data_IF_141976699720
#
_entry.id   IF_141976699720
#
_cell.length_a   1.000
_cell.length_b   1.000
_cell.length_c   1.000
_cell.angle_alpha   90.00
_cell.angle_beta   90.00
_cell.angle_gamma   90.00
#
_symmetry.space_group_name_H-M   'P 1'
#
loop_
_entity.id
_entity.type
_entity.pdbx_description
1 polymer ?
#
# COMPACT_ATOMS: atom_id res chain seq x y z
N UNK A 1 -22.83 34.92 -1.54
CA UNK A 1 -22.40 35.54 -2.91
C UNK A 1 -21.81 36.76 -2.32
N UNK A 2 -20.55 37.30 -3.36
CA UNK A 2 -19.60 38.18 -3.29
C UNK A 2 -20.58 38.97 -3.75
N UNK A 3 -20.73 40.37 -3.23
CA UNK A 3 -21.18 41.78 -3.76
C UNK A 3 -19.94 42.40 -3.67
N UNK A 4 -19.47 43.23 -5.06
CA UNK A 4 -18.28 44.28 -5.62
C UNK A 4 -19.31 45.55 -5.81
N UNK A 5 -19.23 46.52 -4.98
CA UNK A 5 -19.72 47.64 -4.76
C UNK A 5 -18.67 49.03 -5.15
N UNK A 6 -18.96 49.18 -6.83
CA UNK A 6 -18.22 50.84 -7.12
C UNK A 6 -19.41 51.52 -7.73
N UNK A 7 -18.57 52.77 -7.27
CA UNK A 7 -19.36 54.12 -7.33
C UNK A 7 -19.71 54.78 -8.76
N UNK A 8 -20.38 54.92 -9.55
CA UNK A 8 -20.71 55.70 -10.48
C UNK A 8 -20.34 56.57 -10.88
N UNK A 9 -20.53 57.85 -9.76
CA UNK A 9 -19.86 59.15 -9.88
C UNK A 9 -19.78 59.63 -8.42
N UNK A 10 -18.56 59.79 -8.15
CA UNK A 10 -18.51 60.21 -6.63
C UNK A 10 -18.66 61.34 -6.13
N UNK A 11 -19.15 62.41 -7.46
CA UNK A 11 -19.70 63.73 -6.75
C UNK A 11 -20.66 63.44 -5.71
N UNK A 12 -20.84 64.08 -4.52
CA UNK A 12 -21.51 64.44 -3.35
C UNK A 12 -21.06 63.64 -2.66
N UNK A 13 -20.21 62.50 -2.32
CA UNK A 13 -19.23 61.49 -1.48
C UNK A 13 -20.30 61.83 -0.06
N UNK A 14 -20.05 63.01 0.36
CA UNK A 14 -20.67 63.40 1.73
C UNK A 14 -22.23 63.00 1.78
N UNK A 15 -23.13 63.01 0.81
CA UNK A 15 -24.51 62.71 0.64
C UNK A 15 -24.72 61.45 0.49
N UNK A 16 -23.88 60.77 0.48
CA UNK A 16 -23.63 59.08 -0.18
C UNK A 16 -23.18 58.52 1.35
N UNK A 17 -22.16 58.66 2.48
CA UNK A 17 -21.64 58.52 2.82
C UNK A 17 -22.97 58.39 4.09
N UNK A 18 -24.11 59.38 4.30
CA UNK A 18 -24.93 60.02 4.71
C UNK A 18 -26.27 58.77 4.50
N UNK A 19 -26.33 57.92 3.28
CA UNK A 19 -27.21 57.43 2.55
C UNK A 19 -27.07 56.26 3.08
N UNK A 20 -25.82 55.45 2.80
CA UNK A 20 -25.55 53.95 2.79
C UNK A 20 -25.40 53.18 4.42
N UNK A 21 -25.40 54.08 5.45
CA UNK A 21 -25.74 53.04 6.68
C UNK A 21 -27.46 53.20 6.63
N UNK A 22 -28.55 53.91 6.29
CA UNK A 22 -29.92 53.77 6.21
C UNK A 22 -29.90 52.60 5.41
N UNK A 23 -29.81 52.34 3.40
CA UNK A 23 -30.35 51.70 3.01
C UNK A 23 -29.32 50.12 3.42
N UNK A 24 -28.09 49.72 4.16
CA UNK A 24 -27.21 48.62 4.69
C UNK A 24 -28.84 48.08 5.99
N UNK A 25 -29.28 49.43 6.83
CA UNK A 25 -30.36 49.29 7.98
C UNK A 25 -31.71 48.56 7.06
N UNK A 26 -32.54 49.39 5.91
CA UNK A 26 -33.22 48.62 5.58
C UNK A 26 -33.41 47.35 4.88
N UNK A 27 -32.00 46.37 4.58
CA UNK A 27 -31.99 44.89 4.24
C UNK A 27 -31.83 44.24 5.22
N UNK A 28 -32.55 43.36 5.53
CA UNK A 28 -32.39 42.32 6.50
C UNK A 28 -31.42 41.76 7.02
N UNK A 29 -31.33 41.48 7.87
CA UNK A 29 -29.47 41.43 8.94
C UNK A 29 -28.72 41.84 7.57
N UNK A 30 -28.73 42.47 6.83
CA UNK A 30 -27.02 43.33 6.49
C UNK A 30 -26.20 43.70 7.12
N UNK A 31 -26.55 44.64 8.31
CA UNK A 31 -26.24 45.45 9.15
C UNK A 31 -25.21 44.04 9.98
N UNK A 32 -26.03 43.16 10.47
CA UNK A 32 -25.13 42.37 11.36
C UNK A 32 -24.03 41.33 10.56
N UNK A 33 -24.50 41.17 9.38
CA UNK A 33 -23.73 40.34 8.38
C UNK A 33 -22.30 41.16 8.48
N UNK A 34 -22.64 42.74 7.95
CA UNK A 34 -21.36 43.39 7.92
C UNK A 34 -20.43 43.52 8.73
N UNK A 35 -21.10 43.58 10.48
CA UNK A 35 -20.69 44.09 11.51
C UNK A 35 -19.49 42.26 11.48
N UNK A 36 -20.37 41.26 11.65
CA UNK A 36 -19.71 40.01 11.55
C UNK A 36 -18.06 39.66 10.56
N UNK A 37 -18.66 39.85 9.23
CA UNK A 37 -17.34 39.56 8.37
C UNK A 37 -17.13 40.92 7.65
N UNK A 38 -16.73 42.23 8.10
CA UNK A 38 -16.30 43.51 7.95
C UNK A 38 -16.82 43.85 6.12
N UNK A 39 -15.85 44.79 5.56
CA UNK A 39 -16.03 44.98 4.63
C UNK A 39 -14.64 44.49 4.08
N UNK A 40 -14.25 44.22 2.67
CA UNK A 40 -13.12 43.97 1.85
C UNK A 40 -12.91 45.12 0.68
N UNK A 41 -11.32 45.93 0.75
CA UNK A 41 -11.20 46.40 -0.16
C UNK A 41 -10.06 45.86 -0.93
N UNK A 42 -9.98 45.61 -2.08
CA UNK A 42 -9.22 45.07 -2.64
C UNK A 42 -8.75 45.22 -4.04
N UNK A 43 -7.71 44.45 -4.93
CA UNK A 43 -7.04 45.39 -6.36
C UNK A 43 -5.89 46.24 -5.67
N UNK A 44 -5.29 45.66 -4.57
CA UNK A 44 -4.54 47.03 -3.59
C UNK A 44 -3.24 46.79 -4.06
N UNK A 45 -2.09 47.60 -4.42
CA UNK A 45 -0.50 47.49 -4.43
C UNK A 45 -0.16 47.39 -3.06
N UNK A 46 0.74 46.63 -2.75
CA UNK A 46 1.74 46.55 -1.87
C UNK A 46 1.76 47.53 -0.42
N UNK A 47 2.23 49.08 -1.42
CA UNK A 47 2.39 50.03 -0.43
C UNK A 47 0.76 50.59 -0.57
N UNK A 48 -0.18 50.60 -1.04
CA UNK A 48 -1.45 50.79 -0.70
C UNK A 48 -1.90 49.90 0.67
N UNK A 49 -1.61 48.70 0.85
CA UNK A 49 -1.91 48.05 1.90
C UNK A 49 -1.27 48.34 3.07
N UNK A 50 0.14 48.78 2.82
CA UNK A 50 1.25 48.91 3.89
C UNK A 50 0.73 50.73 4.65
N UNK A 51 0.14 51.45 3.29
CA UNK A 51 -0.30 53.11 4.21
C UNK A 51 -1.94 52.76 4.82
N UNK A 52 -2.56 51.42 4.38
CA UNK A 52 -3.85 51.40 4.78
C UNK A 52 -3.49 50.82 6.62
N UNK A 53 -2.49 49.63 6.94
CA UNK A 53 -2.37 49.36 7.84
C UNK A 53 -1.93 49.81 8.69
N UNK A 54 -0.82 51.40 8.33
CA UNK A 54 -0.57 52.24 9.00
C UNK A 54 -1.47 53.09 9.67
N UNK A 55 -2.56 53.72 8.37
CA UNK A 55 -3.39 54.55 9.19
C UNK A 55 -4.16 53.50 9.90
N UNK A 56 -5.09 52.71 9.90
CA UNK A 56 -5.39 51.98 10.58
C UNK A 56 -5.37 51.24 11.84
N UNK A 57 -4.04 51.28 12.23
CA UNK A 57 -3.32 50.49 13.59
C UNK A 57 -3.57 52.44 14.51
N UNK A 58 -3.45 53.46 14.01
CA UNK A 58 -3.67 54.81 14.68
C UNK A 58 -5.42 54.90 15.05
N UNK A 59 -6.04 54.19 14.47
CA UNK A 59 -7.62 54.76 14.51
C UNK A 59 -8.05 53.37 15.53
N UNK A 60 -8.99 54.02 16.53
CA UNK A 60 -9.80 53.50 17.51
C UNK A 60 -10.25 53.02 17.16
N UNK A 61 -10.94 51.55 17.27
CA UNK A 61 -12.68 51.29 16.99
C UNK A 61 -12.47 50.50 15.65
N UNK A 62 -11.27 50.01 15.61
CA UNK A 62 -11.20 48.85 14.26
C UNK A 62 -10.10 47.83 14.02
N UNK A 63 -10.67 46.41 13.48
CA UNK A 63 -9.90 45.56 13.27
C UNK A 63 -9.60 45.42 11.76
N UNK A 64 -8.33 44.70 11.37
CA UNK A 64 -8.26 44.33 9.87
C UNK A 64 -7.22 43.35 9.58
N UNK A 65 -7.74 42.87 8.86
CA UNK A 65 -6.76 41.19 8.16
C UNK A 65 -6.06 42.06 6.63
N UNK A 66 -5.10 41.54 6.43
CA UNK A 66 -4.44 41.35 5.59
C UNK A 66 -4.01 40.50 4.50
N UNK A 67 -3.59 40.91 3.02
CA UNK A 67 -3.42 40.10 2.30
C UNK A 67 -1.99 40.76 1.09
N UNK A 68 -1.62 40.53 0.03
CA UNK A 68 -0.93 41.04 -0.32
C UNK A 68 -1.65 41.98 -1.72
N UNK A 69 -2.75 42.05 -1.74
CA UNK A 69 -3.14 43.21 -2.71
C UNK A 69 -4.58 43.23 -2.15
N UNK A 70 -5.20 42.79 -0.81
CA UNK A 70 -6.51 43.28 0.30
C UNK A 70 -6.12 43.47 1.63
N UNK A 71 -7.21 44.21 2.10
CA UNK A 71 -7.19 44.53 3.56
C UNK A 71 -9.00 44.34 3.75
N UNK A 72 -9.31 43.59 4.52
CA UNK A 72 -10.61 43.48 5.36
C UNK A 72 -10.69 44.00 6.62
N UNK A 73 -11.67 44.75 6.65
CA UNK A 73 -11.89 45.88 7.92
C UNK A 73 -13.33 46.03 8.68
N UNK A 74 -13.51 45.61 9.93
CA UNK A 74 -14.21 45.33 10.72
C UNK A 74 -14.23 46.58 11.89
N UNK A 75 -15.93 46.89 12.00
CA UNK A 75 -15.73 47.96 13.61
C UNK A 75 -15.43 46.84 14.28
N UNK A 76 -15.36 47.13 15.79
CA UNK A 76 -15.32 46.29 17.03
C UNK A 76 -16.31 46.93 17.77
N UNK A 77 -17.06 48.52 18.12
CA UNK A 77 -17.81 48.96 18.58
C UNK A 77 -18.78 48.75 18.25
N UNK A 78 -19.14 48.19 17.16
CA UNK A 78 -20.39 47.78 16.09
C UNK A 78 -21.35 49.03 15.47
N UNK A 79 -20.76 50.34 16.04
CA UNK A 79 -21.17 51.30 15.67
C UNK A 79 -20.93 51.20 13.74
N UNK A 80 -21.74 50.66 13.20
CA UNK A 80 -21.07 50.62 11.51
C UNK A 80 -21.25 51.89 10.89
N UNK A 81 -21.78 53.16 11.13
CA UNK A 81 -21.14 54.62 10.64
C UNK A 81 -19.93 54.85 11.01
N UNK A 82 -19.00 54.30 11.67
CA UNK A 82 -17.26 54.93 11.75
C UNK A 82 -17.00 54.61 10.69
N UNK A 83 -17.62 53.54 10.05
CA UNK A 83 -16.86 52.60 8.69
C UNK A 83 -17.59 53.00 7.79
N UNK A 84 -18.71 53.37 7.47
CA UNK A 84 -19.29 53.26 6.08
C UNK A 84 -20.17 54.70 6.31
N UNK A 85 -20.35 55.62 7.33
CA UNK A 85 -21.05 56.47 7.44
C UNK A 85 -20.11 58.06 7.63
N UNK A 86 -20.12 58.42 8.37
CA UNK A 86 -19.48 59.85 8.62
C UNK A 86 -17.87 59.58 9.55
N UNK A 87 -17.36 58.24 9.30
CA UNK A 87 -16.37 58.03 9.69
C UNK A 87 -15.25 57.77 8.74
N UNK A 88 -14.83 56.66 8.56
CA UNK A 88 -13.50 56.11 7.91
C UNK A 88 -13.21 56.52 6.41
N UNK A 89 -14.68 56.49 5.45
CA UNK A 89 -15.25 57.17 4.49
C UNK A 89 -15.82 58.40 4.01
N UNK A 90 -15.54 59.30 5.20
CA UNK A 90 -15.84 60.76 5.21
C UNK A 90 -14.72 61.41 3.92
N UNK A 91 -15.03 62.51 3.29
CA UNK A 91 -14.67 62.98 1.95
C UNK A 91 -13.66 64.39 2.92
N UNK A 92 -12.43 64.39 3.47
CA UNK A 92 -11.85 65.45 4.12
C UNK A 92 -11.35 66.42 2.95
N UNK A 93 -11.62 67.76 3.07
CA UNK A 93 -10.57 68.72 1.89
C UNK A 93 -9.70 69.14 2.14
N UNK A 94 -8.93 68.88 3.44
CA UNK A 94 -7.52 69.19 3.29
C UNK A 94 -6.49 68.08 4.44
N UNK A 95 -7.13 66.94 4.22
CA UNK A 95 -6.18 65.76 5.03
C UNK A 95 -6.98 64.89 4.36
N UNK A 96 -5.43 63.91 3.43
CA UNK A 96 -5.76 62.84 2.58
C UNK A 96 -5.75 61.53 3.75
N UNK A 97 -7.24 61.20 3.24
CA UNK A 97 -7.95 59.81 3.59
C UNK A 97 -7.51 58.78 2.74
N UNK A 98 -6.39 57.89 3.24
CA UNK A 98 -6.12 56.98 1.71
C UNK A 98 -7.26 55.94 1.77
N UNK A 99 -8.08 55.72 2.83
CA UNK A 99 -9.05 54.51 3.24
C UNK A 99 -10.08 55.48 2.22
N UNK A 100 -10.60 56.48 2.25
CA UNK A 100 -12.09 56.95 1.96
C UNK A 100 -11.67 57.69 0.54
N UNK A 101 -10.43 57.73 -0.25
CA UNK A 101 -9.52 57.92 -1.73
C UNK A 101 -10.30 56.57 -2.49
N UNK A 102 -9.58 55.49 -1.30
CA UNK A 102 -9.53 53.83 -2.29
C UNK A 102 -10.93 53.29 -2.15
N UNK A 103 -11.78 53.76 -1.18
CA UNK A 103 -13.25 53.33 -1.01
C UNK A 103 -13.90 54.06 -2.10
N UNK A 104 -13.94 55.24 -2.33
CA UNK A 104 -14.73 55.95 -3.12
C UNK A 104 -14.35 55.85 -4.79
N UNK A 105 -13.13 55.81 -5.48
CA UNK A 105 -12.56 55.36 -6.48
C UNK A 105 -12.76 53.51 -6.53
N UNK A 106 -12.06 53.10 -5.78
CA UNK A 106 -12.15 51.53 -6.33
C UNK A 106 -13.52 50.76 -5.55
N UNK A 107 -14.36 51.45 -4.78
CA UNK A 107 -15.51 50.34 -3.95
C UNK A 107 -14.99 49.71 -2.73
N UNK A 108 -15.81 48.87 -2.74
CA UNK A 108 -15.82 47.76 -1.43
C UNK A 108 -16.42 46.72 -2.04
N UNK A 109 -16.04 45.38 -1.20
CA UNK A 109 -16.91 44.30 -1.61
C UNK A 109 -17.49 43.29 -0.10
N UNK A 110 -18.35 43.17 0.01
CA UNK A 110 -19.29 41.78 1.01
C UNK A 110 -19.29 40.93 0.31
N UNK A 111 -18.79 40.03 1.23
CA UNK A 111 -19.30 38.03 1.17
C UNK A 111 -19.24 37.77 1.68
N UNK A 112 -19.88 36.48 1.53
CA UNK A 112 -20.92 35.02 2.03
C UNK A 112 -22.55 36.03 2.18
N UNK A 113 -22.60 36.88 1.54
CA UNK A 113 -24.26 37.39 1.67
C UNK A 113 -24.74 35.91 0.72
N UNK A 114 -26.02 36.12 1.32
CA UNK A 114 -27.30 35.72 1.15
C UNK A 114 -27.75 35.81 -0.61
N UNK A 115 -28.15 34.95 -1.51
CA UNK A 115 -28.63 35.48 -2.34
C UNK A 115 -29.10 36.53 -2.64
N UNK A 116 -30.36 36.72 -1.76
CA UNK A 116 -31.96 37.88 -1.99
C UNK A 116 -31.04 38.71 -0.83
N UNK A 117 -30.11 39.06 -0.12
CA UNK A 117 -29.51 40.27 0.44
C UNK A 117 -28.67 40.86 -0.70
N UNK A 118 -27.49 40.06 -1.74
CA UNK A 118 -27.48 40.60 -2.61
C UNK A 118 -27.99 41.42 -3.57
N UNK A 119 -29.03 40.19 -4.39
CA UNK A 119 -30.07 40.81 -4.93
C UNK A 119 -30.80 42.58 -4.53
N UNK A 120 -31.18 42.22 -2.95
CA UNK A 120 -31.50 43.55 -2.65
C UNK A 120 -31.00 44.95 -2.25
N UNK A 121 -29.35 44.44 -1.93
CA UNK A 121 -28.37 45.34 -2.21
C UNK A 121 -28.52 45.96 -3.27
N UNK A 122 -27.93 44.84 -4.35
CA UNK A 122 -28.12 45.86 -5.92
C UNK A 122 -29.10 46.27 -6.05
N UNK A 123 -30.20 46.13 -5.46
CA UNK A 123 -31.59 47.09 -6.33
C UNK A 123 -31.66 48.66 -5.57
N UNK A 124 -31.28 48.31 -4.33
CA UNK A 124 -31.05 49.58 -3.34
C UNK A 124 -30.24 50.51 -3.85
N UNK A 125 -29.24 50.31 -4.40
CA UNK A 125 -27.86 50.58 -4.31
C UNK A 125 -27.47 51.66 -5.92
N UNK A 126 -28.01 50.75 -6.80
CA UNK A 126 -28.19 50.90 -8.35
C UNK A 126 -28.38 52.45 -9.10
N UNK A 127 -28.85 53.00 -8.23
CA UNK A 127 -28.91 54.81 -8.77
C UNK A 127 -27.37 55.50 -8.18
N UNK A 128 -26.52 54.88 -7.14
CA UNK A 128 -25.31 55.44 -6.85
C UNK A 128 -24.12 54.54 -7.07
N UNK A 129 -24.27 53.49 -6.94
CA UNK A 129 -23.25 52.15 -7.47
C UNK A 129 -23.57 51.24 -8.48
N UNK A 130 -22.74 50.53 -9.35
CA UNK A 130 -22.75 49.53 -9.78
C UNK A 130 -22.51 48.72 -8.83
N UNK A 131 -23.17 47.39 -8.90
CA UNK A 131 -23.12 45.85 -8.39
C UNK A 131 -23.03 44.62 -8.67
N UNK A 132 -21.81 44.88 -8.72
CA UNK A 132 -21.40 43.07 -9.48
C UNK A 132 -21.22 41.52 -8.59
N UNK A 133 -22.24 41.17 -8.75
CA UNK A 133 -22.53 39.88 -7.74
C UNK A 133 -21.64 38.93 -8.68
N UNK A 134 -20.93 37.80 -7.95
CA UNK A 134 -20.05 36.75 -8.14
C UNK A 134 -20.09 35.58 -7.27
N UNK A 135 -20.01 34.47 -7.36
CA UNK A 135 -19.60 33.52 -5.89
C UNK A 135 -18.47 34.11 -5.32
N UNK A 136 -18.64 33.81 -3.84
CA UNK A 136 -17.85 33.76 -2.92
C UNK A 136 -16.59 33.02 -3.68
N UNK A 137 -15.39 33.80 -3.29
CA UNK A 137 -13.86 32.84 -3.40
C UNK A 137 -14.03 32.26 -2.28
N UNK A 138 -13.88 30.44 -2.59
CA UNK A 138 -13.68 29.69 -1.45
C UNK A 138 -12.41 30.20 -0.77
N UNK A 139 -12.14 29.98 0.18
CA UNK A 139 -10.48 30.30 0.87
C UNK A 139 -10.37 28.71 0.82
N UNK A 140 -9.08 28.25 0.17
CA UNK A 140 -8.74 27.42 -0.01
C UNK A 140 -7.91 27.16 1.16
N UNK A 141 -8.08 25.73 2.19
CA UNK A 141 -7.64 25.41 3.15
C UNK A 141 -6.17 24.48 3.06
N UNK A 142 -5.59 24.77 3.22
CA UNK A 142 -4.17 24.02 3.08
C UNK A 142 -4.30 22.78 3.78
N UNK A 143 -4.66 21.18 3.89
CA UNK A 143 -4.94 20.39 5.32
C UNK A 143 -3.63 19.61 4.92
N UNK A 144 -3.30 18.84 6.03
CA UNK A 144 -2.70 17.90 6.31
C UNK A 144 -3.91 16.65 6.71
N UNK A 145 -3.04 15.24 6.16
CA UNK A 145 -3.32 14.21 6.78
C UNK A 145 -2.02 13.07 6.95
N UNK A 146 -1.85 12.62 8.22
CA UNK A 146 -1.05 11.92 8.47
C UNK A 146 -1.12 10.53 9.52
N UNK A 147 -0.39 9.34 9.67
CA UNK A 147 -0.50 8.43 10.69
C UNK A 147 0.60 7.39 10.10
N UNK A 148 0.11 6.13 10.92
CA UNK A 148 0.90 4.93 9.99
C UNK A 148 0.01 3.62 10.03
N UNK A 149 0.45 2.52 9.23
CA UNK A 149 -0.30 1.68 8.45
C UNK A 149 0.43 0.45 8.88
N UNK A 150 -0.72 0.00 9.59
CA UNK A 150 -0.20 -1.69 11.05
C UNK A 150 -0.93 -2.76 10.14
N UNK A 151 -0.32 -3.98 10.31
CA UNK A 151 -1.38 -5.12 10.16
C UNK A 151 -1.98 -5.41 11.48
N UNK A 152 -2.99 -6.29 11.47
CA UNK A 152 -3.67 -6.64 12.34
C UNK A 152 -3.53 -6.80 14.17
N UNK A 153 -2.18 -7.51 13.78
CA UNK A 153 -1.40 -7.79 14.78
C UNK A 153 -0.50 -6.91 15.28
N UNK A 154 -0.31 -5.29 15.16
CA UNK A 154 0.08 -4.05 15.30
C UNK A 154 1.49 -4.16 14.47
N UNK A 155 2.12 -5.08 13.82
CA UNK A 155 3.01 -4.50 13.44
C UNK A 155 3.28 -3.76 11.83
N UNK A 156 4.23 -2.65 11.59
CA UNK A 156 4.07 -1.65 11.03
C UNK A 156 4.17 -2.47 9.34
N UNK A 157 3.24 -1.81 8.23
CA UNK A 157 3.11 -2.73 6.93
C UNK A 157 4.62 -2.31 6.39
N UNK A 158 4.88 -3.04 5.40
CA UNK A 158 6.17 -2.71 4.29
C UNK A 158 6.35 -1.65 3.93
N UNK A 159 7.44 -0.87 3.85
CA UNK A 159 7.25 0.55 3.20
C UNK A 159 7.20 -0.07 1.69
N UNK A 160 7.61 -1.08 1.03
CA UNK A 160 7.44 -1.72 -0.36
C UNK A 160 6.37 -1.17 -1.11
N UNK A 161 5.70 -1.49 -1.93
CA UNK A 161 4.50 -1.71 -2.88
C UNK A 161 3.56 -1.34 -2.59
N UNK A 162 3.40 -0.73 -1.57
CA UNK A 162 2.05 0.38 -0.76
C UNK A 162 2.11 1.99 -1.31
N UNK A 163 0.75 2.05 -1.46
CA UNK A 163 0.74 3.78 -1.90
C UNK A 163 -0.42 3.83 -1.32
N UNK A 164 -0.09 5.69 -0.54
CA UNK A 164 -1.51 6.06 0.53
C UNK A 164 -2.49 7.44 -0.25
N UNK A 165 -3.67 7.26 -0.35
CA UNK A 165 -4.40 7.83 -0.93
C UNK A 165 -5.37 9.02 0.08
N UNK A 166 -5.76 9.75 -0.27
CA UNK A 166 -6.68 10.62 0.09
C UNK A 166 -7.90 11.01 -0.29
N UNK A 167 -9.04 11.03 0.09
CA UNK A 167 -10.15 11.21 -1.17
C UNK A 167 -11.09 12.02 0.33
N UNK A 168 -12.10 13.04 -0.79
CA UNK A 168 -13.02 13.63 0.33
C UNK A 168 -14.30 12.87 -0.60
N UNK A 169 -15.33 12.99 1.12
CA UNK A 169 -16.49 11.87 0.30
C UNK A 169 -17.58 12.74 0.18
N UNK A 170 -18.30 13.34 -1.04
CA UNK A 170 -19.19 14.17 -0.80
C UNK A 170 -20.24 13.48 -1.78
N UNK A 171 -21.17 13.58 -0.90
CA UNK A 171 -23.06 12.99 -0.75
C UNK A 171 -23.66 13.90 -1.36
N UNK A 172 -23.32 14.41 -3.05
CA UNK A 172 -24.37 15.18 -3.15
C UNK A 172 -25.59 15.03 -3.93
N UNK A 173 -26.48 14.63 -2.82
CA UNK A 173 -27.81 14.02 -3.20
C UNK A 173 -27.82 12.68 -3.86
N UNK A 174 -26.25 12.12 -4.47
CA UNK A 174 -26.48 10.53 -4.67
C UNK A 174 -26.75 9.23 -3.70
N UNK A 175 -27.32 8.60 -3.95
CA UNK A 175 -27.64 7.39 -3.11
C UNK A 175 -25.94 6.67 -2.50
N UNK A 176 -25.08 6.79 -3.26
CA UNK A 176 -23.38 6.13 -3.10
C UNK A 176 -22.65 8.15 -3.32
N UNK A 177 -21.49 8.01 -2.05
CA UNK A 177 -20.63 9.55 -1.78
C UNK A 177 -20.35 9.42 -3.86
N UNK A 178 -20.08 10.68 -3.76
CA UNK A 178 -18.35 10.55 -4.95
C UNK A 178 -17.07 10.62 -3.87
N UNK A 179 -16.36 9.86 -4.11
CA UNK A 179 -14.87 10.33 -3.62
C UNK A 179 -14.38 10.59 -4.44
N UNK A 180 -13.50 12.28 -4.34
CA UNK A 180 -13.00 12.83 -4.97
C UNK A 180 -11.57 12.59 -4.41
N UNK A 181 -10.37 12.36 -5.46
CA UNK A 181 -9.50 12.49 -4.77
C UNK A 181 -8.82 13.82 -4.32
N UNK A 182 -7.81 13.79 -3.20
CA UNK A 182 -7.37 15.37 -2.26
C UNK A 182 -5.78 14.65 -2.55
N UNK A 183 -4.95 15.82 -2.50
CA UNK A 183 -3.93 15.64 -2.43
C UNK A 183 -2.86 14.78 -3.20
N UNK A 184 -2.06 14.17 -3.58
CA UNK A 184 -0.80 13.51 -4.12
C UNK A 184 -1.28 12.34 -3.42
N UNK A 185 -0.79 11.31 -4.26
CA UNK A 185 -0.41 9.71 -3.84
C UNK A 185 1.14 9.55 -2.55
N UNK A 186 1.21 9.18 -1.96
CA UNK A 186 2.27 9.07 -0.49
C UNK A 186 2.27 7.88 -0.79
N UNK A 187 3.91 7.64 -0.58
CA UNK A 187 4.56 6.24 -0.63
C UNK A 187 4.83 6.18 1.15
N UNK A 188 4.55 4.86 1.72
CA UNK A 188 5.19 4.72 2.84
C UNK A 188 6.45 5.03 3.36
N UNK A 189 6.64 5.89 3.95
CA UNK A 189 7.54 6.19 4.91
C UNK A 189 8.38 5.03 6.24
N UNK A 190 9.18 5.21 6.24
CA UNK A 190 10.27 4.52 7.55
C UNK A 190 8.86 4.08 9.04
N UNK A 191 8.81 3.04 9.30
CA UNK A 191 7.36 2.80 10.28
C UNK A 191 6.31 2.87 9.82
N UNK A 192 6.24 2.72 8.25
CA UNK A 192 4.69 2.65 7.59
C UNK A 192 3.88 4.16 7.91
N UNK A 193 4.87 5.06 8.18
CA UNK A 193 4.44 6.17 8.28
C UNK A 193 3.79 6.82 6.82
N UNK A 194 3.13 7.80 7.02
CA UNK A 194 2.24 8.54 5.35
C UNK A 194 1.84 9.68 5.88
N UNK A 195 1.98 10.85 4.86
CA UNK A 195 1.62 12.24 5.16
C UNK A 195 1.29 12.80 3.52
N UNK A 196 0.01 13.30 3.67
CA UNK A 196 -0.87 13.64 2.20
C UNK A 196 -1.37 15.24 2.54
N UNK A 197 -0.50 16.40 1.99
CA UNK A 197 -0.69 17.51 1.88
C UNK A 197 -2.43 17.64 0.96
N UNK A 198 -3.08 18.29 0.81
CA UNK A 198 -3.97 18.90 0.35
C UNK A 198 -4.51 19.67 0.16
N UNK A 199 -5.36 20.16 -0.46
CA UNK A 199 -5.81 21.73 -0.35
C UNK A 199 -7.84 21.42 -0.74
N UNK A 200 -8.27 22.16 0.11
CA UNK A 200 -9.49 21.54 0.45
C UNK A 200 -10.01 22.82 0.48
N UNK A 201 -11.54 22.58 0.13
CA UNK A 201 -12.10 24.39 -0.07
C UNK A 201 -13.50 24.41 0.28
N UNK A 202 -13.51 24.91 1.15
CA UNK A 202 -14.82 24.89 2.37
C UNK A 202 -16.39 24.83 0.95
N UNK A 203 -17.30 24.43 1.24
CA UNK A 203 -18.77 24.01 0.62
C UNK A 203 -19.73 23.99 1.76
N UNK A 204 -19.33 24.45 2.92
CA UNK A 204 -19.82 25.14 4.03
C UNK A 204 -19.80 23.50 4.93
N UNK A 205 -19.71 22.42 4.99
CA UNK A 205 -19.26 21.10 5.74
C UNK A 205 -18.18 22.17 6.76
N UNK A 206 -17.69 22.05 8.01
CA UNK A 206 -16.58 22.11 8.60
C UNK A 206 -15.38 21.68 8.84
N UNK A 207 -15.25 20.61 7.86
CA UNK A 207 -14.19 19.86 6.74
C UNK A 207 -14.43 18.96 6.17
N UNK A 208 -13.11 18.71 5.07
CA UNK A 208 -13.52 17.42 4.20
C UNK A 208 -13.99 16.18 5.50
N UNK A 209 -14.61 15.14 4.53
CA UNK A 209 -15.18 14.02 4.93
C UNK A 209 -14.00 13.03 4.30
N UNK A 210 -13.21 13.03 5.15
CA UNK A 210 -11.84 12.18 4.58
C UNK A 210 -11.94 10.58 4.65
N UNK A 211 -11.55 10.20 3.43
CA UNK A 211 -11.28 8.58 3.43
C UNK A 211 -9.82 8.50 3.11
N UNK A 212 -9.47 7.68 3.59
CA UNK A 212 -8.05 7.61 3.58
C UNK A 212 -7.16 5.91 2.80
N UNK A 213 -7.09 5.83 2.05
CA UNK A 213 -7.08 4.37 1.10
C UNK A 213 -5.63 3.93 1.28
N UNK A 214 -5.16 2.17 1.51
CA UNK A 214 -3.69 2.41 0.88
C UNK A 214 -4.61 1.20 -0.29
N UNK A 215 -3.03 1.46 -0.99
CA UNK A 215 -3.26 0.37 -2.15
C UNK A 215 -2.12 -0.11 -2.53
N UNK A 216 -1.87 -1.52 -3.14
CA UNK A 216 -1.20 -2.43 -3.18
C UNK A 216 -0.60 -2.21 -4.78
N UNK A 217 0.45 -2.44 -5.04
CA UNK A 217 1.01 -2.22 -6.66
C UNK A 217 0.17 -2.99 -7.69
N UNK A 218 -1.37 -3.57 -7.69
CA UNK A 218 -1.98 -3.62 -8.54
C UNK A 218 -3.04 -3.07 -8.59
N UNK A 219 -3.13 -2.02 -7.64
CA UNK A 219 -4.31 -0.51 -7.75
C UNK A 219 -5.66 -0.99 -6.85
N UNK A 220 -5.37 -2.43 -6.05
CA UNK A 220 -6.25 -2.70 -5.19
C UNK A 220 -6.15 -2.18 -3.75
N UNK A 221 -7.34 -1.71 -3.03
CA UNK A 221 -7.49 -0.95 -1.82
C UNK A 221 -7.49 -2.63 -0.76
N UNK A 222 -6.14 -2.17 0.28
CA UNK A 222 -6.34 -2.89 1.09
C UNK A 222 -6.22 -2.80 2.24
N UNK A 223 -6.45 -1.67 2.27
CA UNK A 223 -6.90 -0.49 3.99
C UNK A 223 -7.63 0.46 3.43
N UNK A 224 -8.81 0.76 4.42
CA UNK A 224 -9.15 2.62 4.58
C UNK A 224 -10.00 2.42 6.13
N UNK A 225 -9.60 4.27 6.52
CA UNK A 225 -10.10 4.52 7.24
C UNK A 225 -10.55 5.91 6.79
N UNK A 226 -11.93 6.37 7.86
CA UNK A 226 -12.61 7.41 7.65
C UNK A 226 -12.46 8.48 8.60
N UNK A 227 -12.77 9.43 8.35
CA UNK A 227 -12.63 10.39 8.91
C UNK A 227 -14.07 11.50 8.18
N UNK A 228 -15.21 12.02 9.45
CA UNK A 228 -16.13 12.78 8.66
C UNK A 228 -15.42 14.36 9.28
N UNK A 229 -15.56 15.56 8.90
CA UNK A 229 -15.02 16.82 9.14
C UNK A 229 -14.31 16.62 9.47
N UNK A 230 -13.23 16.31 8.97
CA UNK A 230 -11.51 16.22 9.11
C UNK A 230 -11.39 17.92 9.58
N UNK A 231 -10.16 17.69 10.46
CA UNK A 231 -9.25 19.38 10.58
C UNK A 231 -8.32 19.63 9.79
N UNK A 232 -8.12 20.53 9.85
CA UNK A 232 -6.80 21.42 9.48
C UNK A 232 -5.50 20.11 9.06
N UNK A 233 -5.85 19.92 10.61
CA UNK A 233 -4.44 18.48 10.85
C UNK A 233 -4.85 17.77 11.46
N UNK A 234 -4.93 16.03 10.83
CA UNK A 234 -5.18 15.17 10.78
C UNK A 234 -4.06 14.21 11.06
N UNK A 235 -4.36 13.20 12.33
CA UNK A 235 -3.93 12.13 12.17
C UNK A 235 -4.75 10.92 12.23
N UNK A 236 -4.17 10.02 11.68
CA UNK A 236 -5.42 8.99 11.01
C UNK A 236 -4.19 7.42 10.73
N UNK A 237 -4.67 6.79 11.89
CA UNK A 237 -3.71 5.18 11.68
C UNK A 237 -4.58 4.30 10.96
N UNK A 238 -4.33 3.50 10.54
CA UNK A 238 -4.57 2.24 9.37
C UNK A 238 -4.39 0.57 9.48
N UNK A 239 -5.37 0.16 9.86
CA UNK A 239 -5.44 -1.13 10.17
C UNK A 239 -5.24 -1.95 9.04
N UNK A 240 -4.59 -2.99 7.88
CA UNK A 240 -4.62 -3.55 6.72
C UNK A 240 -5.51 -4.56 7.32
N UNK A 241 -6.43 -5.42 7.20
CA UNK A 241 -7.04 -6.59 7.53
C UNK A 241 -6.69 -7.75 6.40
N UNK A 242 -6.33 -8.99 6.37
CA UNK A 242 -5.93 -10.00 5.89
C UNK A 242 -4.97 -10.12 4.72
N UNK A 243 -4.01 -9.06 4.87
CA UNK A 243 -2.77 -8.60 4.68
C UNK A 243 -1.64 -10.12 5.38
N UNK A 244 -0.62 -10.56 4.64
CA UNK A 244 0.01 -11.41 4.82
C UNK A 244 1.40 -11.18 4.19
N UNK A 245 2.81 -11.00 5.12
CA UNK A 245 3.78 -10.73 4.14
C UNK A 245 4.89 -12.22 4.49
N UNK A 246 5.57 -12.45 3.63
CA UNK A 246 6.98 -13.13 3.06
C UNK A 246 8.03 -12.58 2.82
N UNK A 247 9.00 -12.83 4.02
CA UNK A 247 10.54 -12.62 3.22
C UNK A 247 11.69 -13.54 3.71
N UNK A 248 12.32 -12.73 2.85
CA UNK A 248 13.92 -13.38 3.39
C UNK A 248 14.89 -13.43 2.34
N UNK A 249 16.12 -14.02 2.38
CA UNK A 249 17.28 -13.83 1.83
C UNK A 249 17.33 -15.26 0.90
N UNK A 250 17.54 -15.21 -0.48
CA UNK A 250 17.85 -16.11 -1.28
C UNK A 250 18.97 -16.40 -1.15
N UNK A 251 20.27 -17.24 -1.44
CA UNK A 251 21.51 -17.60 -1.41
C UNK A 251 21.64 -19.15 -2.12
N UNK A 252 23.12 -19.13 -2.40
CA UNK A 252 23.40 -20.37 -3.07
C UNK A 252 24.38 -21.33 -2.40
N UNK A 253 24.38 -22.53 -2.61
CA UNK A 253 25.18 -23.31 -1.43
C UNK A 253 26.70 -22.74 -0.95
N UNK A 254 27.41 -22.05 -1.45
CA UNK A 254 28.54 -21.08 -1.29
C UNK A 254 28.41 -20.06 -0.12
N UNK A 255 27.16 -19.70 0.27
CA UNK A 255 26.40 -18.85 0.86
C UNK A 255 26.43 -17.36 0.35
N UNK A 256 26.54 -17.27 -1.39
CA UNK A 256 26.83 -16.09 -1.60
C UNK A 256 25.48 -15.62 -1.82
N UNK A 257 25.16 -14.44 -2.32
CA UNK A 257 23.45 -13.69 -2.41
C UNK A 257 23.43 -14.20 -3.89
N UNK A 258 21.85 -14.58 -4.02
CA UNK A 258 21.32 -14.78 -5.18
C UNK A 258 20.24 -13.54 -5.68
N UNK A 259 20.98 -12.50 -6.32
CA UNK A 259 20.11 -11.60 -6.87
C UNK A 259 19.87 -12.15 -8.84
N UNK A 260 18.30 -11.37 -8.71
CA UNK A 260 17.80 -11.51 -9.54
C UNK A 260 16.65 -12.69 -10.30
N UNK A 261 16.76 -13.87 -9.29
CA UNK A 261 16.01 -14.72 -9.06
C UNK A 261 14.60 -14.60 -8.87
N UNK A 262 13.56 -15.27 -9.57
CA UNK A 262 12.36 -15.39 -9.33
C UNK A 262 11.99 -15.81 -8.41
N UNK A 263 11.01 -15.48 -6.93
CA UNK A 263 10.34 -16.01 -5.79
C UNK A 263 9.05 -15.72 -6.17
N UNK A 264 8.04 -16.78 -6.03
CA UNK A 264 7.12 -17.01 -5.54
C UNK A 264 6.16 -17.72 -5.07
N UNK A 265 5.38 -16.79 -4.38
CA UNK A 265 4.48 -17.62 -2.85
C UNK A 265 3.05 -18.19 -3.67
N UNK A 266 2.90 -19.31 -3.20
CA UNK A 266 1.48 -19.83 -3.31
C UNK A 266 0.98 -20.19 -2.24
N UNK A 267 -0.10 -20.60 -2.16
CA UNK A 267 -0.90 -21.20 -1.12
C UNK A 267 -1.39 -22.61 -1.47
N UNK A 268 -1.03 -23.90 -1.00
CA UNK A 268 -0.73 -25.02 -1.37
C UNK A 268 -2.45 -25.51 -0.60
N UNK A 269 -3.36 -25.90 -1.49
CA UNK A 269 -4.62 -26.82 -1.32
C UNK A 269 -4.10 -28.47 -1.70
N UNK A 270 -4.72 -28.85 -1.24
CA UNK A 270 -4.94 -30.70 -1.19
C UNK A 270 -4.11 -31.18 -2.46
N UNK A 271 -4.43 -30.61 -3.59
CA UNK A 271 -4.20 -30.94 -4.80
C UNK A 271 -3.92 -29.81 -6.00
N UNK A 272 -4.00 -28.36 -5.42
CA UNK A 272 -4.11 -26.86 -6.30
C UNK A 272 -3.03 -25.95 -5.74
N UNK A 273 -2.35 -25.44 -6.45
CA UNK A 273 -1.39 -24.07 -5.81
C UNK A 273 -2.26 -22.67 -6.18
N UNK A 274 -2.30 -21.78 -5.90
CA UNK A 274 -2.75 -20.67 -5.98
C UNK A 274 -1.52 -19.59 -5.61
N UNK A 275 -1.27 -18.91 -6.74
CA UNK A 275 -0.06 -18.05 -6.77
C UNK A 275 -0.55 -16.67 -5.99
N UNK A 276 0.24 -16.50 -4.97
CA UNK A 276 -0.43 -15.54 -4.28
C UNK A 276 0.63 -14.23 -4.39
N UNK A 277 1.76 -14.21 -5.40
CA UNK A 277 2.50 -13.06 -5.43
C UNK A 277 4.07 -13.46 -6.49
N UNK A 278 4.50 -12.92 -6.35
CA UNK A 278 5.72 -13.17 -7.13
C UNK A 278 6.99 -11.79 -7.48
N UNK A 279 7.91 -11.84 -6.83
CA UNK A 279 8.95 -11.22 -6.96
C UNK A 279 10.57 -11.04 -7.39
N UNK A 280 11.59 -10.29 -7.76
CA UNK A 280 12.69 -10.52 -8.00
C UNK A 280 13.51 -10.60 -7.18
N UNK A 281 14.64 -11.17 -6.56
CA UNK A 281 15.57 -10.65 -5.52
C UNK A 281 16.35 -9.58 -6.11
N UNK A 282 16.47 -9.02 -5.56
CA UNK A 282 17.59 -7.57 -5.53
C UNK A 282 18.90 -8.38 -4.99
N UNK A 283 20.00 -7.19 -5.19
CA UNK A 283 21.69 -7.46 -5.20
C UNK A 283 22.01 -7.81 -4.02
N UNK A 284 21.20 -7.68 -2.91
CA UNK A 284 21.56 -8.37 -1.60
C UNK A 284 21.03 -9.75 -1.64
N UNK A 285 19.84 -10.50 -2.70
CA UNK A 285 19.41 -11.64 -2.54
C UNK A 285 18.03 -11.25 -1.87
N UNK A 286 17.96 -10.04 -1.23
CA UNK A 286 16.45 -10.27 -0.57
C UNK A 286 15.47 -10.19 -1.40
N UNK A 287 14.24 -10.68 -0.63
CA UNK A 287 12.95 -10.78 -1.44
C UNK A 287 11.60 -10.21 -0.30
N UNK A 288 10.87 -9.73 -0.55
CA UNK A 288 9.74 -9.57 -0.09
C UNK A 288 8.47 -10.06 -1.09
N UNK A 289 7.15 -10.40 -0.58
CA UNK A 289 6.30 -10.91 -1.15
C UNK A 289 4.66 -10.44 -0.29
N UNK A 290 4.48 -9.63 -0.66
CA UNK A 290 2.99 -9.57 -0.36
C UNK A 290 1.49 -9.92 -0.70
N UNK A 291 0.84 -10.47 -0.09
CA UNK A 291 -0.52 -11.19 -0.25
C UNK A 291 -1.92 -11.17 0.65
N UNK A 292 -2.65 -10.90 0.25
CA UNK A 292 -4.01 -10.45 0.82
C UNK A 292 -5.11 -11.75 0.23
N UNK A 293 -5.66 -11.64 1.79
CA UNK A 293 -6.96 -13.12 1.76
C UNK A 293 -7.71 -13.12 0.92
N UNK A 294 -7.96 -11.92 0.25
CA UNK A 294 -9.26 -12.18 -1.27
C UNK A 294 -8.63 -13.09 -2.16
N UNK A 295 -7.01 -13.78 -2.28
CA UNK A 295 -6.50 -13.88 -3.21
C UNK A 295 -7.09 -15.82 -2.56
N UNK A 296 -6.91 -16.12 -1.58
CA UNK A 296 -7.05 -17.35 -1.56
C UNK A 296 -8.75 -18.07 -2.07
N UNK A 297 -8.88 -19.19 -2.76
CA UNK A 297 -9.82 -20.19 -3.22
C UNK A 297 -10.90 -20.53 -2.43
N UNK A 298 -10.05 -20.43 -1.05
CA UNK A 298 -11.22 -21.43 0.10
C UNK A 298 -11.18 -19.88 1.01
N UNK A 299 -12.37 -19.49 1.57
CA UNK A 299 -12.00 -18.48 2.53
C UNK A 299 -11.83 -18.79 3.77
N UNK A 300 -10.26 -19.19 3.92
CA UNK A 300 -9.34 -19.36 5.01
C UNK A 300 -8.98 -17.99 5.65
N UNK A 301 -8.47 -17.98 6.71
CA UNK A 301 -7.94 -17.08 7.37
C UNK A 301 -6.28 -16.39 7.22
N UNK A 302 -5.36 -17.63 6.89
CA UNK A 302 -3.90 -17.96 6.26
C UNK A 302 -3.64 -19.05 5.42
N UNK A 303 -2.83 -18.27 4.85
CA UNK A 303 -2.68 -20.00 3.89
C UNK A 303 -1.67 -20.71 3.99
N UNK A 304 -1.62 -22.35 3.54
CA UNK A 304 -1.02 -22.91 3.69
C UNK A 304 0.15 -22.74 3.02
N UNK A 305 1.08 -22.14 2.76
CA UNK A 305 2.22 -21.30 2.33
C UNK A 305 3.54 -22.59 2.09
N UNK A 306 3.44 -22.39 0.29
CA UNK A 306 4.96 -23.04 -0.19
C UNK A 306 5.55 -21.93 -1.20
N UNK A 307 7.08 -21.92 -0.90
CA UNK A 307 7.43 -20.86 -1.67
C UNK A 307 8.62 -21.25 -2.84
N UNK A 308 8.60 -21.11 -3.98
CA UNK A 308 9.99 -21.27 -4.95
C UNK A 308 10.27 -20.55 -5.58
N UNK A 309 11.54 -20.51 -6.12
CA UNK A 309 12.10 -20.18 -6.48
C UNK A 309 12.81 -20.22 -7.89
N UNK A 310 12.82 -19.75 -8.87
CA UNK A 310 12.59 -19.51 -10.70
C UNK A 310 14.38 -19.27 -11.27
N UNK A 311 14.98 -19.78 -11.64
CA UNK A 311 16.32 -18.68 -12.78
C UNK A 311 15.36 -17.46 -13.22
N UNK A 312 16.37 -16.83 -13.40
CA UNK A 312 15.42 -15.40 -13.87
C UNK A 312 14.76 -15.82 -15.61
N UNK A 313 13.78 -15.01 -16.00
CA UNK A 313 13.96 -15.48 -17.99
C UNK A 313 14.16 -14.39 -18.10
N UNK A 314 15.86 -14.21 -18.07
CA UNK A 314 16.71 -13.10 -19.03
C UNK A 314 16.50 -13.46 -20.70
N UNK A 315 15.03 -13.31 -21.37
CA UNK A 315 15.12 -13.56 -22.88
C UNK A 315 13.85 -12.64 -23.09
N UNK A 316 14.14 -11.52 -23.63
CA UNK A 316 12.90 -10.62 -24.16
C UNK A 316 11.91 -12.12 -25.64
N UNK A 317 10.97 -11.96 -24.84
CA UNK A 317 10.01 -13.56 -25.95
C UNK A 317 8.80 -13.86 -25.11
N UNK A 318 7.39 -12.89 -25.45
CA UNK A 318 6.05 -14.22 -24.22
C UNK A 318 6.81 -15.72 -24.50
N UNK A 319 7.04 -16.11 -23.55
CA UNK A 319 7.24 -17.23 -23.46
C UNK A 319 6.60 -17.71 -21.92
N UNK A 320 5.61 -18.64 -21.56
CA UNK A 320 5.12 -19.24 -20.68
C UNK A 320 6.06 -19.52 -18.95
N UNK A 321 5.33 -19.42 -18.12
CA UNK A 321 5.89 -19.80 -16.86
C UNK A 321 6.19 -21.50 -17.03
N UNK A 322 7.31 -21.18 -16.71
CA UNK A 322 8.57 -22.16 -15.84
C UNK A 322 10.21 -22.38 -16.18
N UNK A 323 10.50 -20.88 -15.41
CA UNK A 323 12.19 -20.99 -15.27
C UNK A 323 12.67 -22.38 -14.76
N UNK A 324 13.46 -22.61 -14.55
CA UNK A 324 13.67 -24.02 -13.76
C UNK A 324 13.76 -23.66 -12.34
N UNK A 325 12.59 -24.32 -11.71
CA UNK A 325 12.80 -24.03 -10.29
C UNK A 325 14.37 -24.66 -9.46
N UNK A 326 14.76 -23.48 -9.19
CA UNK A 326 16.12 -23.90 -8.33
C UNK A 326 16.02 -24.23 -7.07
N UNK A 327 14.67 -24.11 -5.85
CA UNK A 327 14.38 -23.84 -4.82
C UNK A 327 12.85 -24.31 -4.58
N UNK A 328 12.81 -25.27 -3.77
CA UNK A 328 11.07 -24.88 -3.18
C UNK A 328 11.23 -25.14 -1.13
N UNK A 329 10.73 -24.00 -0.41
CA UNK A 329 10.33 -24.41 0.73
C UNK A 329 9.55 -25.72 0.86
N UNK A 330 9.78 -26.30 2.44
CA UNK A 330 8.66 -26.73 3.18
C UNK A 330 7.44 -26.63 3.37
N UNK A 331 6.22 -26.81 3.06
CA UNK A 331 4.61 -26.17 3.43
C UNK A 331 4.68 -25.58 4.95
N UNK A 332 4.09 -24.47 4.87
CA UNK A 332 4.00 -23.97 5.88
C UNK A 332 2.19 -23.67 6.47
N UNK A 333 1.58 -25.06 7.23
CA UNK A 333 0.42 -24.74 7.48
C UNK A 333 0.15 -23.52 8.22
N UNK A 334 -1.05 -22.98 7.68
CA UNK A 334 -1.47 -21.51 8.66
C UNK A 334 -0.54 -20.74 8.54
N UNK A 335 0.20 -20.05 7.56
CA UNK A 335 1.62 -19.33 7.68
C UNK A 335 1.39 -18.11 8.40
N UNK A 336 2.11 -17.31 9.33
CA UNK A 336 1.46 -16.00 10.01
C UNK A 336 1.57 -15.29 8.98
N UNK A 337 1.16 -13.66 9.49
CA UNK A 337 1.22 -12.64 8.79
C UNK A 337 2.28 -12.21 8.41
N UNK A 338 3.30 -12.21 9.21
CA UNK A 338 4.90 -12.05 8.63
C UNK A 338 5.77 -13.42 8.70
N UNK A 339 5.86 -13.80 7.75
CA UNK A 339 6.91 -15.17 7.98
C UNK A 339 8.10 -14.63 7.44
N UNK A 340 9.18 -15.23 8.28
CA UNK A 340 10.59 -15.03 7.47
C UNK A 340 11.19 -16.33 6.86
N UNK A 341 11.41 -16.40 6.00
CA UNK A 341 12.43 -18.03 5.14
C UNK A 341 13.42 -17.22 4.22
N UNK A 342 14.25 -17.84 4.95
CA UNK A 342 15.92 -17.88 3.78
C UNK A 342 15.66 -19.12 3.10
N UNK A 343 15.91 -18.75 1.23
CA UNK A 343 16.08 -20.08 1.04
C UNK A 343 17.41 -20.04 0.45
N UNK A 344 17.84 -21.58 0.03
CA UNK A 344 19.14 -21.97 -0.29
C UNK A 344 18.60 -22.44 -1.95
N UNK A 345 18.93 -21.47 -3.04
CA UNK A 345 18.79 -21.94 -4.27
C UNK A 345 20.71 -23.09 -4.76
N UNK A 346 20.02 -23.94 -5.42
CA UNK A 346 21.18 -24.97 -6.09
C UNK A 346 21.24 -24.75 -7.29
N UNK A 347 22.53 -25.40 -8.10
CA UNK A 347 23.13 -24.93 -9.39
C UNK A 347 22.04 -26.71 -9.58
N UNK A 348 22.00 -27.03 -10.91
CA UNK A 348 22.34 -28.58 -11.37
C UNK A 348 23.52 -29.35 -11.14
N UNK A 349 24.36 -28.31 -11.26
CA UNK A 349 25.81 -28.64 -11.06
C UNK A 349 26.53 -29.25 -9.48
N UNK A 350 25.56 -28.81 -8.38
CA UNK A 350 25.68 -28.68 -7.09
C UNK A 350 25.44 -30.60 -6.65
N UNK A 351 25.74 -31.30 -5.83
CA UNK A 351 25.90 -32.35 -5.32
C UNK A 351 24.39 -32.80 -5.29
N UNK A 352 23.51 -33.78 -5.62
CA UNK A 352 22.22 -33.79 -5.22
C UNK A 352 22.04 -33.92 -3.78
N UNK A 353 21.18 -34.19 -3.62
CA UNK A 353 20.16 -34.45 -1.81
C UNK A 353 21.28 -35.99 -1.43
N UNK A 354 20.96 -36.90 -2.28
CA UNK A 354 21.38 -38.38 -2.13
C UNK A 354 23.07 -37.97 -1.72
N UNK A 355 23.72 -37.50 -2.54
CA UNK A 355 25.35 -37.86 -2.52
C UNK A 355 25.23 -36.30 -1.81
N UNK A 356 25.22 -35.48 -1.12
CA UNK A 356 24.96 -35.10 0.04
C UNK A 356 24.94 -36.10 1.20
N UNK A 357 23.80 -36.19 1.42
CA UNK A 357 23.76 -36.96 2.68
C UNK A 357 24.57 -38.32 2.71
N UNK A 358 24.94 -39.17 1.87
CA UNK A 358 25.91 -39.78 1.46
C UNK A 358 27.03 -39.36 1.94
N UNK A 359 27.71 -38.15 1.68
CA UNK A 359 29.06 -37.16 2.21
C UNK A 359 29.24 -37.01 3.41
N UNK A 360 27.91 -36.67 4.15
CA UNK A 360 27.69 -36.43 5.11
C UNK A 360 27.65 -37.43 6.29
N UNK A 361 27.45 -38.79 5.97
CA UNK A 361 27.61 -39.78 6.75
C UNK A 361 28.72 -40.24 6.57
N UNK A 362 29.50 -40.63 5.39
CA UNK A 362 30.86 -41.15 5.20
C UNK A 362 31.79 -40.68 6.58
N UNK A 363 31.96 -39.77 7.19
CA UNK A 363 32.35 -39.32 8.19
C UNK A 363 32.32 -39.81 9.57
N UNK A 364 31.27 -40.28 9.88
CA UNK A 364 30.32 -40.74 10.76
C UNK A 364 29.91 -41.78 10.83
N UNK A 365 29.94 -42.65 9.56
CA UNK A 365 29.64 -44.46 9.96
C UNK A 365 31.42 -45.36 9.61
N UNK A 366 32.39 -44.47 10.30
CA UNK A 366 33.39 -45.41 10.21
C UNK A 366 33.57 -46.68 9.17
N UNK A 367 33.48 -46.58 8.09
CA UNK A 367 33.25 -47.60 7.32
C UNK A 367 32.29 -48.60 6.84
N UNK A 368 31.54 -48.41 7.76
CA UNK A 368 30.14 -49.40 8.35
C UNK A 368 29.27 -49.02 6.84
N UNK A 369 28.85 -50.35 6.45
CA UNK A 369 27.96 -50.17 5.05
C UNK A 369 26.72 -49.23 5.46
N UNK A 370 26.14 -48.67 4.63
CA UNK A 370 24.86 -48.06 4.73
C UNK A 370 23.39 -49.09 4.87
N UNK A 371 24.13 -49.91 4.53
CA UNK A 371 23.17 -50.72 3.90
C UNK A 371 22.56 -52.04 5.30
N UNK A 372 23.63 -51.60 6.20
CA UNK A 372 23.68 -52.66 7.42
C UNK A 372 23.93 -51.72 8.14
N UNK A 373 23.08 -50.44 8.35
CA UNK A 373 22.59 -49.29 9.53
C UNK A 373 21.35 -49.78 10.13
N UNK A 374 21.50 -49.95 11.48
CA UNK A 374 20.49 -50.00 12.15
C UNK A 374 19.50 -49.17 12.77
N UNK A 375 18.31 -49.38 12.64
CA UNK A 375 17.48 -48.33 13.29
C UNK A 375 17.55 -47.65 14.72
N UNK A 376 19.06 -47.59 15.10
CA UNK A 376 19.23 -47.17 16.48
C UNK A 376 20.57 -46.32 16.24
N UNK A 377 21.30 -46.84 14.66
CA UNK A 377 22.54 -45.74 14.17
C UNK A 377 21.43 -45.00 13.05
N UNK A 378 20.60 -44.92 12.92
CA UNK A 378 19.96 -43.99 11.93
C UNK A 378 19.21 -43.02 12.59
N UNK A 379 18.93 -43.04 13.94
CA UNK A 379 18.50 -42.32 14.51
C UNK A 379 19.73 -41.39 15.72
N UNK A 380 20.80 -42.27 16.06
CA UNK A 380 21.86 -41.01 16.32
C UNK A 380 22.51 -40.55 15.58
N UNK A 381 22.42 -40.89 13.90
CA UNK A 381 22.45 -40.02 12.57
C UNK A 381 21.93 -39.07 12.42
N UNK A 382 20.63 -39.22 12.84
CA UNK A 382 19.64 -38.23 12.49
C UNK A 382 19.81 -37.07 13.67
N UNK A 383 20.90 -37.22 14.61
CA UNK A 383 20.56 -36.18 15.39
C UNK A 383 22.33 -36.06 15.56
N UNK A 384 22.75 -36.25 14.70
CA UNK A 384 24.13 -36.01 14.25
C UNK A 384 24.39 -34.59 13.12
N UNK A 385 23.29 -35.09 11.98
CA UNK A 385 23.48 -34.17 10.65
C UNK A 385 22.36 -33.58 10.16
N UNK A 386 20.97 -33.84 11.36
CA UNK A 386 19.66 -33.08 11.63
C UNK A 386 19.08 -33.79 10.12
N UNK A 387 19.74 -34.71 8.96
CA UNK A 387 18.88 -35.21 8.53
C UNK A 387 17.72 -36.04 9.15
N UNK A 388 16.32 -36.39 8.53
CA UNK A 388 15.61 -36.75 8.89
C UNK A 388 15.26 -38.19 8.74
N UNK A 389 14.88 -39.16 9.91
CA UNK A 389 14.91 -40.37 10.00
C UNK A 389 14.30 -41.28 8.93
N UNK A 390 13.18 -40.39 8.02
CA UNK A 390 12.87 -41.21 6.98
C UNK A 390 13.80 -41.45 6.06
N UNK A 391 14.70 -39.59 5.56
CA UNK A 391 15.31 -40.42 5.00
C UNK A 391 16.83 -40.89 4.72
N UNK A 392 17.22 -40.98 6.02
CA UNK A 392 18.23 -42.05 6.16
C UNK A 392 17.74 -43.09 6.33
N UNK A 393 16.29 -43.39 5.94
CA UNK A 393 16.05 -45.04 6.14
C UNK A 393 15.67 -45.34 4.57
N UNK A 394 15.23 -44.32 3.81
CA UNK A 394 15.17 -44.18 2.64
C UNK A 394 16.69 -44.72 1.70
N UNK A 395 18.04 -43.93 2.43
CA UNK A 395 18.96 -44.26 1.87
C UNK A 395 20.00 -45.52 2.39
N UNK A 396 19.62 -46.17 3.41
CA UNK A 396 19.53 -47.48 3.67
C UNK A 396 18.84 -47.98 2.48
N UNK A 397 17.29 -48.53 2.40
CA UNK A 397 16.86 -49.04 1.99
C UNK A 397 17.55 -49.23 0.37
N UNK A 398 17.36 -47.45 -0.10
CA UNK A 398 18.40 -47.69 -1.23
C UNK A 398 19.54 -48.50 -1.75
N UNK A 399 20.29 -48.14 -0.60
CA UNK A 399 21.89 -49.15 -0.65
C UNK A 399 21.54 -50.91 -0.02
N UNK A 400 20.23 -50.86 0.33
CA UNK A 400 19.90 -52.56 0.26
C UNK A 400 19.81 -53.15 -1.21
N UNK A 401 18.77 -52.76 -1.91
CA UNK A 401 18.32 -52.63 -2.95
C UNK A 401 19.38 -52.54 -4.16
N UNK A 402 20.25 -51.50 -4.24
CA UNK A 402 21.43 -52.01 -5.15
C UNK A 402 22.43 -53.12 -4.83
N UNK A 403 22.65 -53.23 -3.33
CA UNK A 403 23.09 -54.67 -3.08
C UNK A 403 22.41 -56.43 -3.51
N UNK A 404 20.83 -55.85 -3.46
CA UNK A 404 20.03 -57.36 -3.43
C UNK A 404 20.12 -57.87 -5.19
N UNK A 405 19.91 -56.19 -5.91
CA UNK A 405 18.97 -56.30 -7.51
C UNK A 405 19.44 -55.71 -8.36
N UNK A 406 21.04 -55.28 -7.82
CA UNK A 406 22.13 -54.33 -8.77
C UNK A 406 21.37 -53.09 -9.20
N UNK A 407 20.55 -52.82 -8.65
CA UNK A 407 19.56 -51.36 -8.94
C UNK A 407 20.72 -50.12 -9.24
N UNK A 408 20.53 -49.20 -9.98
CA UNK A 408 21.44 -48.14 -10.23
C UNK A 408 21.39 -46.94 -8.94
N UNK A 409 22.31 -46.71 -8.04
CA UNK A 409 22.25 -46.05 -6.80
C UNK A 409 21.08 -44.76 -7.40
N UNK A 410 20.78 -44.27 -5.97
CA UNK A 410 19.64 -43.42 -5.58
C UNK A 410 18.19 -43.55 -6.27
N UNK A 411 17.91 -44.18 -7.58
CA UNK A 411 16.64 -44.67 -7.71
C UNK A 411 15.76 -44.95 -6.60
N UNK A 412 15.72 -45.92 -5.91
CA UNK A 412 14.70 -46.21 -5.01
C UNK A 412 14.61 -45.07 -4.41
N UNK A 413 15.75 -44.17 -3.17
CA UNK A 413 15.58 -43.01 -3.05
C UNK A 413 14.92 -42.07 -3.31
N UNK A 414 15.10 -41.68 -4.68
CA UNK A 414 14.29 -40.98 -5.38
C UNK A 414 12.75 -41.05 -5.27
N UNK A 415 12.46 -42.39 -5.81
CA UNK A 415 10.94 -42.66 -6.00
C UNK A 415 10.52 -42.54 -4.77
N UNK A 416 10.81 -42.84 -3.05
CA UNK A 416 10.33 -42.98 -1.94
C UNK A 416 10.30 -41.45 -1.54
N UNK A 417 11.61 -40.60 -1.94
CA UNK A 417 10.76 -39.02 -1.40
C UNK A 417 10.37 -38.47 -2.71
N UNK A 418 9.22 -39.12 -3.31
CA UNK A 418 8.21 -38.70 -4.33
C UNK A 418 6.91 -39.53 -3.59
N UNK A 419 7.08 -40.00 -2.19
CA UNK A 419 5.83 -41.02 -1.22
C UNK A 419 5.26 -42.29 -2.34
N UNK A 420 6.35 -42.47 -2.96
CA UNK A 420 6.37 -44.04 -3.43
C UNK A 420 6.50 -45.05 -2.45
N UNK A 421 5.68 -46.60 -2.49
CA UNK A 421 6.08 -47.23 -1.40
C UNK A 421 7.31 -48.25 -1.69
N UNK A 422 7.47 -47.90 -0.11
CA UNK A 422 9.00 -48.55 0.49
C UNK A 422 9.25 -50.40 0.12
N UNK A 423 8.41 -50.86 -0.39
CA UNK A 423 7.81 -52.28 -0.70
C UNK A 423 7.94 -52.63 -2.02
N UNK A 424 9.03 -53.57 -2.39
CA UNK A 424 9.70 -53.59 -3.92
C UNK A 424 8.15 -54.13 -4.55
N UNK A 425 7.30 -55.09 -4.24
CA UNK A 425 5.87 -55.83 -4.83
C UNK A 425 4.84 -54.26 -4.82
N UNK A 426 4.82 -53.53 -3.99
CA UNK A 426 3.78 -52.51 -3.73
C UNK A 426 4.26 -51.14 -4.99
N UNK A 427 5.32 -51.37 -4.90
CA UNK A 427 6.38 -49.83 -5.77
C UNK A 427 6.04 -50.85 -7.17
N UNK A 428 6.28 -51.86 -7.65
CA UNK A 428 6.17 -53.28 -9.17
C UNK A 428 4.99 -52.51 -9.35
N UNK A 429 3.51 -52.69 -8.44
CA UNK A 429 2.46 -52.60 -9.14
C UNK A 429 1.86 -51.11 -9.27
N UNK A 430 2.50 -50.05 -8.86
CA UNK A 430 2.56 -48.62 -9.23
C UNK A 430 2.79 -48.34 -11.33
N UNK A 431 1.75 -47.71 -11.61
CA UNK A 431 1.62 -47.33 -13.12
C UNK A 431 3.23 -46.73 -13.53
N UNK A 432 3.88 -47.21 -14.63
CA UNK A 432 4.91 -47.03 -15.14
C UNK A 432 5.30 -45.20 -15.64
N UNK A 433 4.00 -45.23 -15.83
CA UNK A 433 4.12 -43.37 -16.10
C UNK A 433 4.62 -42.29 -14.75
N UNK A 434 3.51 -42.98 -13.62
CA UNK A 434 3.87 -42.47 -12.80
C UNK A 434 5.40 -42.61 -11.88
N UNK A 435 5.89 -44.10 -11.63
CA UNK A 435 7.43 -44.11 -11.70
C UNK A 435 8.35 -43.07 -12.38
N UNK A 436 7.87 -42.93 -13.61
CA UNK A 436 9.18 -41.69 -14.21
C UNK A 436 8.58 -40.93 -14.21
N UNK A 437 7.27 -40.62 -14.00
CA UNK A 437 7.19 -38.77 -13.49
C UNK A 437 8.01 -38.78 -11.69
N UNK A 438 7.53 -39.52 -11.16
CA UNK A 438 8.60 -39.41 -9.96
C UNK A 438 9.84 -38.76 -9.87
N UNK A 439 10.42 -40.20 -10.33
CA UNK A 439 12.08 -39.86 -10.88
C UNK A 439 12.39 -38.72 -11.52
N UNK A 440 11.56 -38.44 -12.52
CA UNK A 440 11.87 -36.82 -13.34
C UNK A 440 11.89 -35.24 -12.32
N UNK A 441 10.85 -35.82 -11.29
CA UNK A 441 10.97 -34.45 -10.43
C UNK A 441 11.84 -34.67 -9.53
N UNK A 442 12.45 -36.18 -8.97
CA UNK A 442 13.52 -35.89 -7.87
C UNK A 442 15.08 -35.22 -8.93
N UNK A 443 14.80 -35.85 -9.99
CA UNK A 443 15.65 -35.42 -10.81
C UNK A 443 15.83 -33.86 -11.01
N UNK A 444 14.71 -33.19 -11.41
CA UNK A 444 14.43 -31.92 -11.55
C UNK A 444 14.31 -31.63 -10.19
N UNK A 445 14.03 -31.43 -8.99
CA UNK A 445 14.38 -30.98 -7.69
C UNK A 445 15.62 -30.77 -7.25
N UNK A 446 16.44 -31.54 -8.26
CA UNK A 446 17.91 -32.34 -7.37
C UNK A 446 18.04 -32.92 -5.99
N UNK A 447 17.58 -33.83 -5.90
CA UNK A 447 17.17 -34.84 -4.93
C UNK A 447 18.03 -35.79 -5.35
N UNK A 448 18.15 -36.58 -6.43
CA UNK A 448 18.93 -37.36 -7.12
C UNK A 448 19.70 -37.26 -8.23
N UNK A 449 20.99 -37.52 -8.74
CA UNK A 449 21.66 -37.29 -9.86
C UNK A 449 21.14 -36.75 -10.94
N UNK A 450 21.73 -35.83 -11.75
CA UNK A 450 21.34 -35.35 -13.07
C UNK A 450 21.52 -36.96 -13.92
N UNK A 451 22.48 -37.75 -13.77
CA UNK A 451 22.42 -38.88 -14.62
C UNK A 451 21.18 -40.05 -14.39
N UNK A 452 20.41 -39.85 -13.34
CA UNK A 452 19.11 -40.86 -13.40
C UNK A 452 17.89 -40.61 -14.53
N UNK A 453 18.01 -41.82 -15.27
CA UNK A 453 16.44 -41.54 -16.53
C UNK A 453 16.12 -42.60 -16.54
N UNK A 454 15.45 -42.97 -17.54
CA UNK A 454 14.34 -43.47 -17.87
C UNK A 454 15.01 -45.29 -18.00
N UNK A 455 15.86 -45.66 -18.14
CA UNK A 455 16.48 -46.69 -18.03
C UNK A 455 16.73 -47.40 -17.01
N UNK A 456 16.79 -46.40 -15.67
CA UNK A 456 16.62 -46.85 -14.48
C UNK A 456 15.34 -47.47 -13.77
N UNK A 457 14.67 -46.94 -14.76
CA UNK A 457 12.71 -47.33 -14.33
C UNK A 457 12.62 -48.83 -14.88
N UNK A 458 13.40 -48.78 -16.22
CA UNK A 458 13.29 -49.95 -16.91
C UNK A 458 14.42 -51.29 -16.25
N UNK A 459 14.91 -50.81 -15.39
CA UNK A 459 15.70 -52.01 -14.59
C UNK A 459 15.04 -52.54 -13.50
N UNK A 460 14.43 -51.35 -13.15
CA UNK A 460 13.36 -51.62 -11.94
C UNK A 460 12.09 -52.68 -12.64
N UNK A 461 11.38 -52.28 -13.26
CA UNK A 461 10.22 -52.76 -13.64
C UNK A 461 10.56 -54.54 -13.79
N UNK A 462 12.17 -54.63 -14.74
CA UNK A 462 12.50 -55.99 -14.83
C UNK A 462 12.82 -56.88 -13.50
N UNK A 463 12.51 -56.14 -12.70
CA UNK A 463 12.74 -56.96 -11.61
C UNK A 463 11.19 -57.76 -11.19
N UNK A 464 10.12 -57.83 -11.72
CA UNK A 464 9.31 -58.64 -11.66
C UNK A 464 9.01 -59.47 -12.48
N UNK A 465 9.99 -59.61 -13.39
CA UNK A 465 10.12 -61.12 -14.31
C UNK A 465 11.66 -61.81 -13.46
N UNK A 466 12.37 -61.20 -12.33
CA UNK A 466 13.46 -62.06 -11.54
C UNK A 466 12.92 -62.68 -10.61
N UNK A 467 13.80 -64.29 -10.77
CA UNK A 467 13.42 -65.19 -9.38
C UNK A 467 13.54 -64.54 -8.06
N UNK A 468 14.26 -63.52 -8.15
CA UNK A 468 14.23 -62.33 -6.77
C UNK A 468 13.03 -62.20 -6.27
N UNK A 469 12.27 -61.37 -7.27
CA UNK A 469 10.59 -61.41 -6.69
C UNK A 469 9.33 -62.16 -6.42
N UNK A 470 9.76 -63.80 -6.37
CA UNK A 470 9.65 -64.82 -5.80
C UNK A 470 9.65 -65.03 -4.44
N UNK A 471 11.11 -64.97 -4.03
CA UNK A 471 11.35 -65.18 -2.45
C UNK A 471 10.44 -64.05 -1.26
N UNK A 472 10.41 -63.39 -1.60
CA UNK A 472 9.18 -62.54 -0.77
C UNK A 472 7.66 -62.69 -0.88
N UNK A 473 7.26 -63.87 -2.33
CA UNK A 473 5.48 -64.13 -1.51
C UNK A 473 5.70 -65.45 -0.55
N UNK A 474 6.51 -65.72 0.30
CA UNK A 474 6.68 -66.88 1.10
C UNK A 474 7.58 -66.48 2.13
N UNK A 475 6.44 -65.31 3.28
CA UNK A 475 6.71 -65.51 4.65
C UNK A 475 5.56 -64.83 5.19
N UNK A 476 4.59 -64.92 6.09
CA UNK A 476 3.83 -64.77 6.69
C UNK A 476 3.69 -63.83 7.32
#
# INVERSE_FOLDING_TARGET
MRATIQFINPDGKLALATRLPNIIKGIKNLRQHILAHGILLERLSPDDVAALQEMLSREGGFTYLTSESTIRVRVTDGDLRALLGLGLVVPLPHRRNKFADIFWERGFTIEKLEQRQADDLRKQIEAIATVTLSADVAQTHFCTVSGQVFHTDGVPLSTRGFTVRAFDSVAAGLPTPRLVPCGTTATLQANANYLIDYAWQPDGRKGPNLIVRVFDQQGSVVAEVEKRSAAIQEYLDITAEGLGIVRGIVHSSDNTRAAGVTVRAFDRNLREETLLGSTDTDVDGFYEITYSNAQFRLKKAQPDLIIRVFASASGVGNAAETGDELAVSAIVFNAPHLYTLDLEVRSRNDPSEYERHLAELQPLIEGEPVQLLTDEDLRFLSGKTDIPFDQLNYLRLDAQWMFQYALEPAVAYGLFRQELPTNLARLLAEKPARLREALKTSVTRNIVPASIGDKAIEQLLALADSPASKSYARTP
#
